data_IF_997904985609
#
_entry.id   IF_997904985609
#
_cell.length_a   1.000
_cell.length_b   1.000
_cell.length_c   1.000
_cell.angle_alpha   90.00
_cell.angle_beta   90.00
_cell.angle_gamma   90.00
#
_symmetry.space_group_name_H-M   'P 1'
#
loop_
_entity.id
_entity.type
_entity.pdbx_description
1 polymer ?
#
# COMPACT_ATOMS: atom_id res chain seq x y z
N UNK A 1 -0.41 3.34 -16.69
CA UNK A 1 0.11 2.19 -15.81
C UNK A 1 0.02 1.76 -14.39
N UNK A 2 0.09 2.74 -13.49
CA UNK A 2 0.33 2.78 -11.93
C UNK A 2 -1.46 2.49 -11.74
N UNK A 3 -2.04 2.81 -12.18
CA UNK A 3 -3.91 3.04 -11.99
C UNK A 3 -4.49 1.62 -12.30
N UNK A 4 -4.36 1.19 -13.25
CA UNK A 4 -4.57 -0.31 -14.15
C UNK A 4 -4.22 -1.02 -13.19
N UNK A 5 -2.80 -1.09 -12.90
CA UNK A 5 -2.16 -2.18 -11.59
C UNK A 5 -3.43 -2.22 -10.07
N UNK A 6 -3.12 -1.01 -9.84
CA UNK A 6 -3.73 -0.93 -8.70
C UNK A 6 -5.96 -1.49 -8.88
N UNK A 7 -6.05 -1.21 -10.10
CA UNK A 7 -7.22 -2.09 -10.53
C UNK A 7 -7.59 -3.64 -10.12
N UNK A 8 -6.02 -4.10 -10.28
CA UNK A 8 -6.35 -5.22 -10.49
C UNK A 8 -5.95 -6.10 -9.21
N UNK A 9 -4.57 -5.31 -8.65
CA UNK A 9 -3.89 -5.77 -7.41
C UNK A 9 -3.65 -5.50 -6.28
N UNK A 10 -4.21 -5.37 -5.25
CA UNK A 10 -4.00 -4.69 -3.94
C UNK A 10 -2.98 -4.52 -3.57
N UNK A 11 -1.67 -4.52 -3.66
CA UNK A 11 -0.07 -4.59 -3.62
C UNK A 11 0.39 -3.95 -5.39
N UNK A 12 1.27 -3.04 -5.24
CA UNK A 12 1.92 -2.05 -6.44
C UNK A 12 2.94 -1.74 -5.91
N UNK A 13 3.78 -1.99 -6.17
CA UNK A 13 5.46 -2.18 -6.49
C UNK A 13 5.65 -1.19 -7.84
N UNK A 14 6.09 0.59 -6.85
CA UNK A 14 6.43 1.05 -8.21
C UNK A 14 8.08 1.04 -7.93
N UNK A 15 8.84 0.53 -8.85
CA UNK A 15 10.40 0.26 -8.74
C UNK A 15 11.65 1.43 -9.63
N UNK A 16 12.48 1.83 -9.31
CA UNK A 16 13.39 2.81 -10.07
C UNK A 16 13.96 3.16 -9.29
N UNK A 17 15.09 3.97 -9.76
CA UNK A 17 16.72 4.25 -8.74
C UNK A 17 15.77 5.79 -8.33
N UNK A 18 16.80 6.20 -7.23
CA UNK A 18 16.19 7.51 -6.24
C UNK A 18 16.15 8.70 -7.29
N UNK A 19 15.24 9.37 -7.12
CA UNK A 19 15.56 11.00 -7.74
C UNK A 19 14.51 10.60 -9.17
N UNK A 20 14.34 9.58 -9.91
CA UNK A 20 13.18 9.18 -10.73
C UNK A 20 12.14 9.96 -10.93
N UNK A 21 11.52 10.34 -9.49
CA UNK A 21 9.88 10.44 -9.33
C UNK A 21 9.06 9.72 -9.20
N UNK A 22 9.07 8.24 -8.51
CA UNK A 22 8.34 7.59 -7.87
C UNK A 22 7.21 8.17 -6.97
N UNK A 23 7.64 9.11 -6.33
CA UNK A 23 6.83 9.70 -5.36
C UNK A 23 5.58 11.13 -6.11
N UNK A 24 6.47 11.33 -7.42
CA UNK A 24 5.69 12.34 -7.86
C UNK A 24 4.84 11.84 -8.60
N UNK A 25 4.86 10.68 -9.24
CA UNK A 25 3.86 9.60 -9.86
C UNK A 25 2.55 8.91 -9.43
N UNK A 26 2.79 8.60 -7.94
CA UNK A 26 1.33 8.51 -6.95
C UNK A 26 0.92 9.59 -6.30
N UNK A 27 1.81 10.66 -6.30
CA UNK A 27 0.98 12.07 -5.86
C UNK A 27 0.25 12.76 -6.61
N UNK A 28 0.94 12.55 -8.15
CA UNK A 28 0.06 13.38 -9.28
C UNK A 28 -1.40 12.29 -9.23
N UNK A 29 -0.77 11.08 -9.33
CA UNK A 29 -2.48 10.11 -9.64
C UNK A 29 -3.41 10.43 -8.68
N UNK A 30 -2.85 10.20 -7.05
CA UNK A 30 -3.98 10.57 -5.73
C UNK A 30 -4.79 11.93 -6.51
N UNK A 31 -3.97 13.11 -6.55
CA UNK A 31 -4.32 14.49 -6.66
C UNK A 31 -5.29 14.62 -7.86
N UNK A 32 -5.44 13.78 -9.11
CA UNK A 32 -5.96 13.52 -10.08
C UNK A 32 -7.28 12.94 -9.93
N UNK A 33 -6.93 11.84 -9.76
CA UNK A 33 -8.54 11.20 -9.26
C UNK A 33 -9.20 11.98 -7.66
N UNK A 34 -8.75 12.61 -6.89
CA UNK A 34 -9.43 13.85 -6.26
C UNK A 34 -9.74 14.07 -6.52
N UNK A 35 -9.61 15.05 -7.79
CA UNK A 35 -10.62 16.31 -8.64
C UNK A 35 -11.28 15.91 -9.15
N UNK A 36 -11.15 14.68 -10.08
CA UNK A 36 -11.93 13.84 -10.72
C UNK A 36 -13.49 13.44 -9.95
N UNK A 37 -13.25 13.13 -8.70
CA UNK A 37 -14.07 12.68 -7.99
C UNK A 37 -14.80 13.97 -7.25
N UNK A 38 -14.54 15.43 -7.41
CA UNK A 38 -15.18 16.27 -7.34
C UNK A 38 -16.41 16.60 -8.07
N UNK A 39 -16.42 16.07 -9.22
CA UNK A 39 -17.78 16.13 -10.46
C UNK A 39 -18.40 15.00 -10.28
N UNK A 40 -19.67 15.40 -9.60
CA UNK A 40 -20.67 14.45 -9.37
C UNK A 40 -21.20 12.96 -10.67
N UNK A 41 -21.08 13.52 -11.76
CA UNK A 41 -21.08 12.24 -12.83
C UNK A 41 -20.34 11.92 -12.81
N UNK A 42 -19.00 11.89 -13.27
CA UNK A 42 -17.63 11.08 -12.95
C UNK A 42 -17.84 10.70 -11.78
N UNK A 43 -17.94 10.77 -10.47
CA UNK A 43 -17.81 10.16 -9.04
C UNK A 43 -19.07 8.81 -9.61
N UNK A 44 -20.12 9.11 -10.12
CA UNK A 44 -20.98 8.03 -10.39
C UNK A 44 -20.44 6.69 -11.38
N UNK A 45 -20.14 6.92 -12.58
CA UNK A 45 -19.65 6.67 -13.10
C UNK A 45 -18.91 5.43 -13.06
N UNK A 46 -17.43 5.43 -11.87
CA UNK A 46 -16.05 4.90 -11.17
C UNK A 46 -15.62 5.18 -9.88
N UNK A 47 -15.81 4.09 -9.40
CA UNK A 47 -15.37 3.89 -7.74
C UNK A 47 -13.88 4.45 -7.63
N UNK A 48 -13.20 4.47 -8.49
CA UNK A 48 -11.92 5.54 -8.59
C UNK A 48 -11.49 6.79 -7.98
N UNK A 49 -12.93 7.17 -9.14
CA UNK A 49 -12.74 8.91 -9.11
C UNK A 49 -13.87 9.37 -7.77
N UNK A 50 -12.74 9.26 -6.89
CA UNK A 50 -13.40 9.44 -4.92
C UNK A 50 -11.90 9.92 -4.18
N UNK A 51 -12.42 10.74 -3.22
CA UNK A 51 -11.22 11.17 -2.10
C UNK A 51 -9.88 10.35 -2.32
N UNK A 52 -8.87 10.20 -2.22
CA UNK A 52 -7.64 9.37 -1.94
C UNK A 52 -7.36 10.20 -0.69
N UNK A 53 -7.33 9.37 0.62
CA UNK A 53 -6.36 9.69 1.40
C UNK A 53 -4.88 8.78 1.34
N UNK A 54 -4.28 9.40 2.02
CA UNK A 54 -2.65 8.26 2.09
C UNK A 54 -1.96 8.64 3.65
N UNK A 55 -1.67 7.10 4.18
CA UNK A 55 -0.49 6.86 5.36
C UNK A 55 0.68 6.53 4.28
N UNK A 56 1.98 7.19 5.07
CA UNK A 56 3.08 6.97 4.28
C UNK A 56 3.82 6.45 5.45
N UNK A 57 4.20 5.05 5.27
CA UNK A 57 5.26 4.61 6.52
C UNK A 57 6.44 4.16 5.90
N UNK A 58 8.00 4.45 6.55
CA UNK A 58 9.19 3.56 6.35
C UNK A 58 9.38 2.47 7.66
N UNK A 59 8.85 1.33 7.00
CA UNK A 59 9.22 -0.08 7.41
C UNK A 59 10.45 -0.09 8.38
N UNK A 60 11.59 0.41 7.49
CA UNK A 60 12.81 0.07 8.54
C UNK A 60 12.96 1.42 9.15
N UNK A 61 12.03 2.49 9.68
CA UNK A 61 12.03 3.41 10.38
C UNK A 61 11.81 3.30 12.28
N UNK A 62 11.24 1.87 12.08
CA UNK A 62 10.27 1.26 13.45
C UNK A 62 10.72 -0.51 13.46
N UNK A 63 10.92 -0.82 14.54
CA UNK A 63 10.66 -2.41 14.74
C UNK A 63 9.72 -3.13 14.59
N UNK A 64 10.18 -4.51 13.80
CA UNK A 64 9.30 -5.15 13.06
C UNK A 64 7.55 -5.78 14.26
N UNK A 65 8.36 -5.50 15.59
CA UNK A 65 6.94 -5.81 16.53
C UNK A 65 5.70 -4.47 16.10
N UNK A 66 6.81 -3.13 16.08
CA UNK A 66 5.85 -2.02 16.23
C UNK A 66 4.78 -1.76 14.82
N UNK A 67 5.44 -2.48 14.17
CA UNK A 67 4.57 -2.32 12.70
C UNK A 67 3.72 -3.21 12.63
N UNK A 68 3.51 -4.67 13.35
CA UNK A 68 2.35 -5.50 13.18
C UNK A 68 1.46 -5.36 14.35
N UNK A 69 2.19 -6.11 15.65
CA UNK A 69 1.76 -6.25 16.50
C UNK A 69 2.62 -6.98 17.84
N UNK A 70 2.97 -6.17 18.63
CA UNK A 70 3.95 -6.85 19.98
C UNK A 70 3.06 -6.89 21.10
N UNK A 71 3.73 -7.95 21.90
CA UNK A 71 3.29 -8.39 23.25
C UNK A 71 3.82 -7.48 24.05
N UNK A 72 3.14 -7.19 25.20
CA UNK A 72 3.58 -6.14 26.16
C UNK A 72 4.09 -7.30 27.09
N UNK A 73 5.77 -7.03 27.99
CA UNK A 73 5.95 -8.28 28.41
C UNK A 73 5.43 -8.27 30.08
N UNK A 74 4.81 -7.38 30.37
CA UNK A 74 4.42 -6.95 31.85
C UNK A 74 2.80 -7.36 32.09
N UNK A 75 2.16 -6.96 30.73
CA UNK A 75 0.74 -7.26 30.89
C UNK A 75 0.21 -8.31 30.20
N UNK A 76 1.13 -9.11 29.56
CA UNK A 76 0.83 -9.82 28.81
C UNK A 76 -0.18 -10.19 27.99
N UNK A 77 -0.45 -8.37 27.73
CA UNK A 77 -1.46 -8.77 26.20
C UNK A 77 -0.71 -7.94 25.11
N UNK A 78 -1.95 -8.53 23.82
CA UNK A 78 -1.51 -7.78 22.61
C UNK A 78 -1.73 -6.46 22.29
N UNK A 79 -0.68 -5.72 21.34
CA UNK A 79 -1.13 -4.29 21.34
C UNK A 79 -0.79 -4.03 19.76
N UNK A 80 -1.70 -3.92 19.06
CA UNK A 80 -1.33 -3.67 17.26
C UNK A 80 -0.53 -2.27 16.98
N UNK A 81 -0.11 -2.88 16.15
CA UNK A 81 1.49 -2.14 15.66
C UNK A 81 0.80 -1.29 14.29
N UNK A 82 1.46 -0.02 13.81
CA UNK A 82 1.14 0.64 12.98
C UNK A 82 0.21 0.54 11.86
N UNK A 83 0.62 -0.62 11.32
CA UNK A 83 0.15 -1.24 10.50
C UNK A 83 -1.45 -1.87 10.47
N UNK A 84 -1.08 -3.17 10.83
CA UNK A 84 -2.16 -3.27 12.27
C UNK A 84 -3.58 -2.17 12.53
N UNK A 85 -3.07 -1.33 13.30
CA UNK A 85 -4.10 -0.39 13.49
C UNK A 85 -4.58 0.36 11.98
N UNK A 86 -4.11 0.62 11.27
CA UNK A 86 -4.43 1.36 9.87
C UNK A 86 -5.32 0.77 9.59
N UNK A 87 -4.93 -0.90 9.28
CA UNK A 87 -5.71 -1.97 8.40
C UNK A 87 -7.39 -2.20 9.13
N UNK A 88 -7.14 -2.47 10.55
CA UNK A 88 -8.35 -2.26 11.50
C UNK A 88 -9.10 -1.50 10.93
N UNK A 89 -8.74 -0.62 11.23
CA UNK A 89 -9.70 0.91 10.93
C UNK A 89 -10.75 1.09 9.50
N UNK A 90 -9.35 0.47 8.93
CA UNK A 90 -10.22 0.77 7.39
C UNK A 90 -10.80 -0.55 6.53
N UNK A 91 -10.91 -1.48 8.00
CA UNK A 91 -12.04 -2.84 8.44
C UNK A 91 -13.36 -2.55 8.44
N UNK A 92 -13.25 -1.87 9.94
CA UNK A 92 -14.22 -0.70 10.70
C UNK A 92 -15.00 -0.30 9.84
N UNK A 93 -14.10 0.72 8.80
CA UNK A 93 -15.11 1.62 8.02
C UNK A 93 -15.38 0.86 7.21
N UNK A 94 -15.33 -0.20 6.32
CA UNK A 94 -16.01 -0.61 5.79
C UNK A 94 -17.53 -1.37 6.01
N UNK A 95 -17.57 -1.39 7.13
CA UNK A 95 -18.60 -1.81 7.54
C UNK A 95 -19.40 -1.28 8.00
N UNK A 96 -19.12 -0.01 7.76
CA UNK A 96 -20.23 1.46 7.76
C UNK A 96 -20.14 1.68 6.41
N UNK A 97 -19.87 1.51 5.32
CA UNK A 97 -19.96 2.03 4.15
C UNK A 97 -20.95 1.42 3.33
N UNK A 98 -21.71 1.78 2.91
CA UNK A 98 -22.63 1.21 1.49
C UNK A 98 -21.94 1.69 0.23
N UNK A 99 -21.15 2.22 -0.25
CA UNK A 99 -20.46 3.08 -1.53
C UNK A 99 -19.05 3.60 -1.30
N UNK A 100 -18.22 2.78 -1.85
CA UNK A 100 -16.91 4.04 -1.70
C UNK A 100 -16.72 5.62 -2.36
N UNK A 101 -16.69 6.12 -0.96
CA UNK A 101 -16.42 7.79 -1.39
C UNK A 101 -15.37 8.26 -1.50
N UNK A 102 -14.03 6.93 -0.40
CA UNK A 102 -13.08 7.49 -0.40
C UNK A 102 -12.23 6.27 -0.61
N UNK A 103 -10.50 5.84 -0.72
CA UNK A 103 -9.81 5.23 -0.61
C UNK A 103 -8.82 5.36 0.00
N UNK A 104 -7.97 4.68 0.39
CA UNK A 104 -7.11 4.99 1.12
C UNK A 104 -5.80 3.40 0.63
N UNK A 105 -4.81 4.42 0.72
CA UNK A 105 -3.33 4.36 0.04
C UNK A 105 -2.50 3.78 1.32
N UNK A 106 -2.02 2.99 1.52
CA UNK A 106 -0.59 2.73 2.41
C UNK A 106 0.48 2.62 1.39
N UNK A 107 1.00 3.50 1.72
CA UNK A 107 2.61 3.93 1.06
C UNK A 107 3.51 3.36 1.73
N UNK A 108 4.59 2.17 1.54
CA UNK A 108 5.82 1.83 2.04
C UNK A 108 6.75 2.45 1.50
N UNK A 109 7.48 3.70 1.92
CA UNK A 109 8.40 4.55 1.62
C UNK A 109 9.47 4.19 1.87
N UNK A 110 10.37 2.82 1.59
CA UNK A 110 11.76 2.49 2.23
C UNK A 110 12.07 1.25 1.40
N UNK A 111 13.18 0.79 1.34
CA UNK A 111 13.86 -0.92 1.31
C UNK A 111 12.93 -1.91 1.20
N UNK A 112 12.59 -2.21 0.37
CA UNK A 112 12.34 -4.07 0.50
C UNK A 112 12.98 -4.99 1.85
N UNK A 113 12.55 -5.37 2.62
CA UNK A 113 13.17 -6.34 3.18
C UNK A 113 11.98 -7.77 3.68
N UNK A 114 12.88 -8.66 4.02
CA UNK A 114 12.44 -10.05 3.81
C UNK A 114 11.59 -10.00 5.37
N UNK A 115 12.50 -9.48 6.41
CA UNK A 115 11.13 -9.81 7.48
C UNK A 115 10.78 -8.82 7.99
N UNK A 116 9.96 -8.02 6.91
CA UNK A 116 8.67 -7.31 6.86
C UNK A 116 7.64 -7.44 5.94
N UNK A 117 7.85 -7.84 4.77
CA UNK A 117 7.59 -8.36 3.64
C UNK A 117 7.39 -9.36 3.29
N UNK A 118 7.40 -9.88 4.09
CA UNK A 118 6.86 -11.60 4.20
C UNK A 118 5.78 -12.23 4.86
N UNK A 119 5.26 -11.43 6.20
CA UNK A 119 4.25 -10.77 6.70
C UNK A 119 2.92 -10.96 6.02
N UNK A 120 3.06 -10.10 4.32
CA UNK A 120 2.23 -9.19 3.76
C UNK A 120 1.60 -10.16 2.73
N UNK A 121 2.86 -11.41 2.68
CA UNK A 121 2.31 -12.29 1.87
C UNK A 121 0.48 -12.86 1.54
N UNK A 122 0.44 -12.82 2.79
CA UNK A 122 -1.39 -13.35 3.01
C UNK A 122 -2.36 -11.89 2.52
N UNK A 123 -1.65 -10.85 3.16
CA UNK A 123 -2.49 -9.89 2.40
C UNK A 123 -2.48 -9.49 0.79
N UNK A 124 -1.22 -10.02 0.05
CA UNK A 124 -0.93 -9.44 -1.09
C UNK A 124 -1.87 -10.74 -1.95
N UNK A 125 -2.25 -11.86 -1.55
CA UNK A 125 -2.88 -12.69 -1.72
C UNK A 125 -4.26 -12.52 -2.15
N UNK A 126 -5.24 -13.56 -2.92
CA UNK A 126 -6.34 -12.75 -3.26
C UNK A 126 -7.18 -13.16 -1.93
N UNK A 127 -6.72 -13.64 -0.82
CA UNK A 127 -7.39 -13.91 0.38
C UNK A 127 -7.41 -12.23 1.06
N UNK A 128 -6.66 -11.58 0.91
CA UNK A 128 -6.95 -9.95 1.61
C UNK A 128 -7.04 -9.93 2.70
N UNK A 129 -5.87 -11.16 3.50
CA UNK A 129 -5.98 -11.08 5.24
C UNK A 129 -4.48 -10.33 5.94
N UNK A 130 -4.24 -9.59 6.88
CA UNK A 130 -3.16 -10.12 7.11
C UNK A 130 -3.24 -11.03 8.45
N UNK A 131 -2.50 -11.77 8.65
CA UNK A 131 -2.55 -12.68 9.92
C UNK A 131 -1.56 -11.90 10.86
N UNK A 132 -2.35 -12.24 12.27
CA UNK A 132 -1.10 -11.15 13.29
C UNK A 132 -0.58 -12.65 14.24
N UNK A 133 -0.06 -12.10 15.20
CA UNK A 133 1.01 -13.58 15.98
C UNK A 133 0.10 -13.62 17.28
N UNK A 134 -0.84 -13.33 17.38
CA UNK A 134 -1.97 -13.44 18.45
C UNK A 134 -3.35 -14.45 17.96
N UNK A 135 -3.55 -14.86 16.27
CA UNK A 135 -3.87 -16.08 15.37
C UNK A 135 -5.03 -14.87 14.98
N UNK A 136 -5.05 -13.40 15.43
CA UNK A 136 -6.21 -12.33 14.69
C UNK A 136 -5.88 -12.46 13.38
N UNK A 137 -7.09 -12.23 12.40
CA UNK A 137 -6.73 -12.02 11.13
C UNK A 137 -7.89 -10.38 10.93
N UNK A 138 -7.25 -9.93 10.11
CA UNK A 138 -8.14 -8.28 9.58
C UNK A 138 -7.56 -8.60 7.81
N UNK A 139 -9.35 -8.17 7.67
CA UNK A 139 -9.68 -8.45 6.35
C UNK A 139 -9.13 -7.04 5.63
N UNK A 140 -8.54 -6.75 4.82
CA UNK A 140 -8.24 -5.67 3.96
C UNK A 140 -9.38 -5.14 3.11
N UNK A 141 -10.02 -4.04 3.45
CA UNK A 141 -11.06 -3.69 2.30
C UNK A 141 -10.90 -3.70 1.22
N UNK A 142 -11.69 -3.18 0.01
CA UNK A 142 -11.62 -3.44 -1.30
C UNK A 142 -11.01 -1.82 -1.60
N UNK A 143 -11.34 -0.67 -0.80
CA UNK A 143 -10.82 0.25 -0.91
C UNK A 143 -9.53 0.85 -0.50
N UNK A 144 -8.80 -0.18 0.11
CA UNK A 144 -7.47 -0.08 0.23
C UNK A 144 -6.43 -0.54 -0.64
N UNK A 145 -5.59 -0.15 -1.00
CA UNK A 145 -4.34 -0.09 -1.96
C UNK A 145 -3.14 -0.25 -1.04
N UNK A 146 -2.26 -0.70 -1.58
CA UNK A 146 -0.93 -1.26 -0.74
C UNK A 146 0.05 -0.70 -2.02
N UNK A 147 1.06 0.69 -2.04
CA UNK A 147 1.91 0.65 -2.53
C UNK A 147 3.24 0.99 -2.08
N UNK A 148 4.43 0.01 -2.58
CA UNK A 148 5.90 -0.24 -2.26
C UNK A 148 6.65 0.85 -3.38
N UNK A 149 6.92 1.79 -2.77
CA UNK A 149 7.91 2.54 -3.17
C UNK A 149 9.49 2.02 -2.86
N UNK A 150 9.98 1.57 -4.37
CA UNK A 150 10.91 0.72 -3.95
C UNK A 150 12.56 1.19 -5.10
N UNK A 151 13.58 0.83 -4.55
CA UNK A 151 14.44 0.90 -5.79
C UNK A 151 14.99 -0.07 -6.75
N UNK A 152 14.97 -1.29 -5.76
CA UNK A 152 15.37 -2.80 -6.99
C UNK A 152 14.41 -4.13 -5.79
N UNK A 153 14.31 -4.99 -6.55
CA UNK A 153 13.69 -6.15 -5.98
C UNK A 153 14.83 -7.79 -5.35
N UNK A 154 15.73 -6.97 -5.55
CA UNK A 154 16.62 -7.98 -5.58
C UNK A 154 16.77 -9.16 -3.72
N UNK A 155 16.10 -8.10 -2.64
CA UNK A 155 15.93 -8.39 -1.58
C UNK A 155 13.93 -9.34 -1.84
N UNK A 156 13.30 -8.92 -2.42
CA UNK A 156 12.22 -9.53 -2.54
C UNK A 156 11.80 -10.68 -2.91
N UNK A 157 11.21 -11.53 -2.08
CA UNK A 157 11.11 -13.20 -2.50
C UNK A 157 10.00 -13.09 -3.86
N UNK A 158 10.30 -13.92 -4.79
CA UNK A 158 10.07 -14.52 -6.17
C UNK A 158 8.48 -14.47 -5.99
N UNK A 159 7.98 -15.12 -4.40
CA UNK A 159 6.25 -15.11 -4.20
C UNK A 159 5.65 -13.92 -3.61
N UNK A 160 6.19 -13.17 -3.41
CA UNK A 160 6.10 -11.21 -3.20
C UNK A 160 6.27 -10.41 -4.45
N UNK A 161 6.95 -10.84 -5.27
CA UNK A 161 6.82 -9.97 -6.29
C UNK A 161 5.51 -10.40 -7.41
N UNK A 162 5.18 -12.10 -7.39
CA UNK A 162 4.52 -12.72 -8.16
C UNK A 162 2.94 -11.70 -7.63
N UNK A 163 2.59 -11.77 -6.52
CA UNK A 163 1.68 -11.21 -6.14
C UNK A 163 1.55 -10.00 -6.36
N UNK A 164 2.52 -8.56 -6.47
CA UNK A 164 2.03 -7.38 -6.92
C UNK A 164 2.01 -7.00 -8.22
N UNK A 165 1.49 -6.26 -8.52
CA UNK A 165 1.59 -5.16 -9.59
C UNK A 165 2.90 -4.44 -9.92
N UNK A 166 3.31 -4.34 -10.74
CA UNK A 166 4.88 -3.90 -11.16
C UNK A 166 4.68 -2.60 -11.99
N UNK A 167 5.05 -1.79 -11.31
CA UNK A 167 5.38 -0.09 -12.40
C UNK A 167 7.09 -0.05 -12.50
N UNK A 168 7.65 -0.34 -13.47
CA UNK A 168 8.83 -0.14 -13.31
C UNK A 168 9.49 1.40 -14.43
N UNK A 169 10.09 2.01 -13.82
CA UNK A 169 10.63 3.53 -13.75
C UNK A 169 11.72 3.83 -14.13
N UNK A 170 12.04 3.47 -15.58
CA UNK A 170 13.56 3.79 -16.29
C UNK A 170 13.74 5.12 -16.50
N UNK A 171 14.81 5.92 -16.76
CA UNK A 171 15.49 7.13 -16.45
C UNK A 171 14.99 7.34 -18.44
N UNK A 172 15.07 6.71 -18.91
CA UNK A 172 14.73 6.86 -20.45
C UNK A 172 13.22 6.68 -20.67
N UNK A 173 12.57 6.21 -19.97
CA UNK A 173 11.33 6.12 -20.49
C UNK A 173 10.91 7.17 -19.73
N UNK A 174 11.15 7.82 -19.15
CA UNK A 174 10.65 9.05 -17.74
C UNK A 174 11.12 10.68 -18.68
N UNK A 175 12.37 10.52 -19.63
CA UNK A 175 13.14 11.40 -20.29
C UNK A 175 14.04 12.29 -19.02
N UNK A 176 14.55 11.61 -18.16
CA UNK A 176 15.24 11.67 -17.25
C UNK A 176 17.04 11.40 -17.75
N UNK A 177 17.70 12.24 -17.90
CA UNK A 177 18.79 11.55 -18.49
C UNK A 177 19.63 11.87 -17.25
N UNK A 178 20.12 10.77 -16.38
CA UNK A 178 20.78 11.31 -15.23
C UNK A 178 21.91 11.92 -15.46
N UNK A 179 21.97 13.10 -15.11
CA UNK A 179 23.40 13.59 -14.82
C UNK A 179 24.52 12.98 -14.18
N UNK A 180 25.58 12.43 -14.96
CA UNK A 180 26.64 11.87 -13.98
C UNK A 180 27.44 12.69 -12.95
#
# INVERSE_FOLDING_TARGET
>A
QLLYTMMVRLGNMIVGFIGIGKTSTYRVLMKTLTELGKDKELAESDDWYCTIKSDILNPKAVPKSDLYMEKDEITQTWEDGIVAKIMREAEEEEKTQTKITKRLWLIFDGPVDATWIEDMNTVLDDSRKLCLPDSSNIKIPKFMNLIFEVQDLKVASPATVSRCGMVYMEPVAVGLMPHA
#
